data_IF_548504551742
#
_entry.id   IF_548504551742
#
_cell.length_a   1.000
_cell.length_b   1.000
_cell.length_c   1.000
_cell.angle_alpha   90.00
_cell.angle_beta   90.00
_cell.angle_gamma   90.00
#
_symmetry.space_group_name_H-M   'P 1'
#
loop_
_entity.id
_entity.type
_entity.pdbx_description
1 polymer ?
#
# COMPACT_ATOMS: atom_id res chain seq x y z
N UNK A 1 19.83 -39.22 21.71
CA UNK A 1 20.18 -38.01 20.86
C UNK A 1 19.68 -38.38 19.31
N UNK A 2 17.80 -38.60 19.63
CA UNK A 2 17.63 -38.60 17.94
C UNK A 2 17.15 -37.43 17.22
N UNK A 3 18.19 -37.88 15.97
CA UNK A 3 18.56 -36.54 14.94
C UNK A 3 16.95 -36.58 14.30
N UNK A 4 16.07 -36.00 14.20
CA UNK A 4 14.98 -35.96 13.60
C UNK A 4 15.31 -35.42 12.11
N UNK A 5 15.33 -36.35 11.19
CA UNK A 5 15.41 -36.18 10.00
C UNK A 5 13.91 -35.48 9.79
N UNK A 6 14.09 -34.26 9.16
CA UNK A 6 13.18 -33.00 8.83
C UNK A 6 13.30 -33.41 7.44
N UNK A 7 12.45 -34.61 6.56
CA UNK A 7 12.11 -34.67 5.17
C UNK A 7 11.26 -34.08 4.84
N UNK A 8 11.05 -33.96 3.13
CA UNK A 8 9.99 -33.43 1.87
C UNK A 8 8.78 -34.60 1.97
N UNK A 9 8.27 -35.39 3.03
CA UNK A 9 7.43 -35.84 2.84
C UNK A 9 6.28 -35.48 3.69
N UNK A 10 6.19 -34.78 4.87
CA UNK A 10 5.26 -34.05 5.15
C UNK A 10 4.59 -32.93 4.62
N UNK A 11 5.30 -31.94 3.30
CA UNK A 11 4.45 -31.36 2.94
C UNK A 11 3.77 -31.89 1.65
N UNK A 12 1.95 -31.82 2.12
CA UNK A 12 1.48 -31.94 0.74
C UNK A 12 1.18 -31.69 -0.67
N UNK A 13 1.42 -31.91 -1.76
CA UNK A 13 1.68 -31.29 -3.11
C UNK A 13 0.42 -29.92 -3.16
N UNK A 14 -0.71 -30.23 -2.12
CA UNK A 14 -1.70 -29.39 -2.46
C UNK A 14 -0.99 -27.79 -1.27
N UNK A 15 -0.82 -28.66 0.42
CA UNK A 15 -0.36 -27.34 0.57
C UNK A 15 0.77 -26.58 0.28
N UNK A 16 1.88 -27.52 -0.03
CA UNK A 16 2.88 -26.62 -1.37
C UNK A 16 2.14 -25.71 -2.33
N UNK A 17 1.51 -25.98 -2.82
CA UNK A 17 0.69 -25.14 -3.76
C UNK A 17 -0.23 -24.21 -3.25
N UNK A 18 -0.48 -24.53 -1.81
CA UNK A 18 -1.64 -23.26 -0.84
C UNK A 18 -0.21 -22.06 -0.76
N UNK A 19 0.83 -22.61 -0.11
CA UNK A 19 2.24 -22.41 0.90
C UNK A 19 2.91 -21.59 -0.66
N UNK A 20 3.39 -22.00 -1.26
CA UNK A 20 4.18 -21.44 -2.17
C UNK A 20 4.36 -20.41 -3.71
N UNK A 21 2.50 -20.36 -3.76
CA UNK A 21 1.89 -19.49 -4.62
C UNK A 21 1.94 -18.46 -3.77
N UNK A 22 1.73 -18.32 -2.68
CA UNK A 22 1.47 -16.93 -1.24
C UNK A 22 2.61 -16.44 -0.86
N UNK A 23 3.04 -15.40 -1.96
CA UNK A 23 4.01 -14.54 -1.14
C UNK A 23 3.28 -13.21 -0.85
N UNK A 24 3.74 -13.29 0.16
CA UNK A 24 2.75 -12.03 1.14
C UNK A 24 1.04 -12.54 1.32
N UNK A 25 0.82 -12.44 2.14
CA UNK A 25 -0.78 -11.81 2.20
C UNK A 25 -1.67 -11.14 1.06
N UNK A 26 -2.39 -12.13 0.04
CA UNK A 26 -2.60 -11.13 -1.12
C UNK A 26 -2.83 -12.16 -2.21
N UNK A 27 -2.05 -12.87 -2.22
CA UNK A 27 -1.88 -14.15 -3.65
C UNK A 27 -2.77 -15.17 -3.78
N UNK A 28 -4.61 -15.27 -3.15
CA UNK A 28 -5.45 -16.35 -2.93
C UNK A 28 -5.73 -15.99 -4.64
N UNK A 29 -6.08 -15.12 -5.33
CA UNK A 29 -6.32 -14.80 -6.52
C UNK A 29 -5.72 -15.57 -7.64
N UNK A 30 -4.74 -16.29 -7.31
CA UNK A 30 -3.86 -16.78 -8.62
C UNK A 30 -3.71 -18.07 -8.71
N UNK A 31 -4.65 -19.05 -8.46
CA UNK A 31 -4.97 -20.51 -8.09
C UNK A 31 -5.64 -20.61 -9.33
N UNK A 32 -6.17 -19.77 -10.53
CA UNK A 32 -6.95 -21.04 -11.54
C UNK A 32 -6.11 -20.41 -12.74
N UNK A 33 -5.69 -21.98 -12.97
CA UNK A 33 -5.00 -22.43 -14.04
C UNK A 33 -5.22 -22.26 -14.90
N UNK A 34 -4.11 -21.56 -16.07
CA UNK A 34 -3.79 -22.32 -17.37
C UNK A 34 -2.40 -22.17 -17.73
N UNK A 35 -1.67 -22.89 -18.65
CA UNK A 35 -0.73 -23.05 -18.74
C UNK A 35 -0.45 -21.33 -20.00
N UNK A 36 0.02 -20.08 -19.27
CA UNK A 36 0.75 -19.46 -19.80
C UNK A 36 2.23 -18.81 -18.23
N UNK A 37 2.86 -19.20 -18.69
CA UNK A 37 4.28 -18.25 -17.92
C UNK A 37 3.47 -17.18 -17.62
N UNK A 38 3.62 -17.04 -16.58
CA UNK A 38 2.82 -16.01 -15.69
C UNK A 38 3.76 -14.70 -15.88
N UNK A 39 3.69 -13.74 -16.66
CA UNK A 39 4.45 -12.54 -16.76
C UNK A 39 5.56 -11.71 -15.70
N UNK A 40 4.47 -11.98 -14.37
CA UNK A 40 5.51 -12.04 -13.38
C UNK A 40 7.15 -13.03 -13.18
N UNK A 41 7.02 -14.08 -13.58
CA UNK A 41 8.50 -14.48 -13.81
C UNK A 41 9.28 -14.29 -15.10
N UNK A 42 8.69 -13.68 -16.31
CA UNK A 42 9.66 -13.43 -16.39
C UNK A 42 10.27 -12.16 -16.29
N UNK A 43 9.64 -11.01 -15.54
CA UNK A 43 10.14 -10.07 -14.75
C UNK A 43 11.11 -9.69 -14.22
N UNK A 44 10.33 -11.21 -13.03
CA UNK A 44 11.58 -11.83 -12.04
C UNK A 44 13.44 -11.48 -13.00
N UNK A 45 13.78 -11.89 -14.28
CA UNK A 45 14.50 -12.51 -14.87
C UNK A 45 15.31 -11.03 -15.19
N UNK A 46 14.47 -10.25 -15.33
CA UNK A 46 14.92 -8.89 -15.67
C UNK A 46 14.96 -8.26 -14.49
N UNK A 47 14.38 -8.45 -12.96
CA UNK A 47 14.68 -7.69 -12.03
C UNK A 47 16.07 -7.78 -11.51
N UNK A 48 16.67 -9.17 -11.68
CA UNK A 48 18.12 -9.29 -11.12
C UNK A 48 19.12 -8.50 -11.78
N UNK A 49 18.96 -7.76 -12.59
CA UNK A 49 20.08 -6.89 -13.46
C UNK A 49 20.29 -5.75 -13.35
N UNK A 50 19.38 -4.99 -12.18
CA UNK A 50 19.44 -3.82 -12.40
C UNK A 50 19.42 -2.74 -10.89
N UNK A 51 20.43 -3.74 -10.09
CA UNK A 51 21.61 -3.01 -8.45
C UNK A 51 21.90 -1.46 -9.02
N UNK A 52 21.02 -0.73 -8.98
CA UNK A 52 21.98 0.57 -9.28
C UNK A 52 20.59 1.89 -9.64
N UNK A 53 19.57 1.82 -9.36
CA UNK A 53 18.13 2.95 -9.00
C UNK A 53 18.58 3.89 -7.97
N UNK A 54 19.88 5.13 -8.71
CA UNK A 54 19.64 6.28 -7.84
C UNK A 54 18.50 7.06 -7.71
N UNK A 55 18.54 7.41 -6.08
CA UNK A 55 16.99 7.88 -5.78
C UNK A 55 17.00 9.21 -6.21
N UNK A 56 16.26 9.99 -7.26
CA UNK A 56 15.79 10.31 -7.54
C UNK A 56 14.65 11.13 -7.40
N UNK A 57 13.24 10.68 -7.11
CA UNK A 57 12.18 10.94 -6.27
C UNK A 57 11.02 9.76 -5.81
N UNK A 58 10.73 10.14 -5.22
CA UNK A 58 9.43 8.25 -4.65
C UNK A 58 7.93 9.03 -4.42
N UNK A 59 7.04 8.42 -4.84
CA UNK A 59 5.69 8.37 -4.20
C UNK A 59 4.93 7.86 -3.55
N UNK A 60 4.75 8.78 -3.10
CA UNK A 60 4.05 7.74 -1.13
C UNK A 60 2.46 8.31 -1.64
N UNK A 61 1.79 6.98 -1.93
CA UNK A 61 0.13 7.88 -1.60
C UNK A 61 -0.66 6.94 -0.84
N UNK A 62 -1.25 8.04 0.43
CA UNK A 62 -1.93 7.93 1.24
C UNK A 62 -3.28 7.71 0.75
N UNK A 63 -3.95 6.59 1.01
CA UNK A 63 -5.11 6.52 0.74
C UNK A 63 -6.28 6.52 1.83
N UNK A 64 -6.94 7.91 2.05
CA UNK A 64 -8.16 7.82 3.04
C UNK A 64 -9.50 6.70 2.40
N UNK A 65 -9.53 4.95 2.51
CA UNK A 65 -10.79 4.84 2.41
C UNK A 65 -11.61 4.94 2.82
N UNK A 66 -12.82 4.57 2.40
CA UNK A 66 -13.75 5.09 2.80
C UNK A 66 -15.34 5.86 2.73
N UNK A 67 -14.46 6.84 1.81
CA UNK A 67 -15.55 8.11 1.58
C UNK A 67 -14.78 9.57 2.41
N UNK A 68 -14.27 9.62 2.78
CA UNK A 68 -13.63 11.20 3.86
C UNK A 68 -14.32 12.18 3.36
N UNK A 69 -14.70 12.45 4.14
CA UNK A 69 -15.69 14.17 4.03
C UNK A 69 -14.46 15.05 3.72
N UNK A 70 -14.09 15.30 2.22
CA UNK A 70 -13.05 16.39 1.92
C UNK A 70 -14.00 18.11 2.49
N UNK A 71 -15.47 18.05 2.45
CA UNK A 71 -15.73 19.58 3.28
C UNK A 71 -15.61 20.10 4.41
N UNK A 72 -15.02 18.52 5.72
CA UNK A 72 -14.62 18.62 6.93
C UNK A 72 -12.93 18.57 7.18
N UNK A 73 -12.04 17.75 6.22
CA UNK A 73 -10.30 18.17 6.07
C UNK A 73 -9.95 19.36 5.81
N UNK A 74 -11.17 20.01 5.14
CA UNK A 74 -10.56 21.30 4.17
C UNK A 74 -12.13 22.36 4.56
N UNK A 75 -12.44 23.11 5.63
CA UNK A 75 -13.38 23.28 6.05
C UNK A 75 -13.85 24.46 5.11
N UNK A 76 -14.44 24.88 4.02
CA UNK A 76 -15.04 26.40 3.44
C UNK A 76 -15.39 27.42 4.63
N UNK A 77 -14.30 28.40 5.36
CA UNK A 77 -15.43 29.13 6.54
C UNK A 77 -15.97 29.76 6.45
N UNK A 78 -16.79 30.98 4.95
CA UNK A 78 -16.98 31.58 4.65
C UNK A 78 -18.36 31.03 3.37
N UNK A 79 -18.61 30.03 3.13
CA UNK A 79 -19.48 29.64 2.54
C UNK A 79 -21.32 29.36 3.26
N UNK A 80 -21.98 30.50 3.36
CA UNK A 80 -22.99 30.21 3.60
C UNK A 80 -24.09 28.72 3.16
N UNK A 81 -23.67 28.25 2.16
CA UNK A 81 -24.07 27.46 1.39
C UNK A 81 -23.48 25.67 2.31
N UNK A 82 -22.76 25.94 3.08
CA UNK A 82 -22.11 24.69 3.94
C UNK A 82 -23.21 24.51 5.62
N UNK A 83 -23.59 25.89 5.95
CA UNK A 83 -24.20 26.25 6.79
C UNK A 83 -25.92 25.75 6.74
N UNK A 84 -26.50 25.86 5.38
CA UNK A 84 -27.30 25.57 5.00
C UNK A 84 -27.63 24.07 4.32
N UNK A 85 -26.88 23.89 4.02
CA UNK A 85 -26.76 21.98 3.48
C UNK A 85 -26.45 21.16 4.88
N UNK A 86 -25.75 21.64 5.42
CA UNK A 86 -25.43 20.89 6.84
C UNK A 86 -25.11 21.51 8.19
N UNK A 87 -26.31 22.31 8.50
CA UNK A 87 -26.92 22.77 9.43
C UNK A 87 -26.31 22.00 11.14
N UNK A 88 -26.00 21.27 11.41
CA UNK A 88 -25.22 19.82 12.35
C UNK A 88 -23.93 20.16 12.53
N UNK A 89 -23.47 20.26 11.23
CA UNK A 89 -22.28 19.71 11.22
C UNK A 89 -21.53 21.57 11.32
N UNK A 90 -21.88 21.98 10.13
CA UNK A 90 -21.25 23.41 9.93
C UNK A 90 -20.76 24.44 11.25
N UNK A 91 -21.54 24.57 12.01
CA UNK A 91 -21.31 25.48 13.17
C UNK A 91 -19.74 25.00 14.20
N UNK A 92 -19.93 23.28 13.85
CA UNK A 92 -18.99 23.00 15.12
C UNK A 92 -17.57 23.05 14.35
N UNK A 93 -17.71 22.65 12.55
CA UNK A 93 -16.32 22.55 11.66
C UNK A 93 -15.65 23.93 11.61
N UNK A 94 -16.67 25.06 11.34
CA UNK A 94 -16.02 26.50 11.11
C UNK A 94 -15.19 26.94 12.34
N UNK A 95 -15.75 26.64 13.18
CA UNK A 95 -15.63 27.29 14.98
C UNK A 95 -14.20 27.08 15.27
N UNK A 96 -14.25 25.60 15.14
CA UNK A 96 -12.99 25.48 15.24
C UNK A 96 -11.80 24.68 14.31
N UNK A 97 -12.38 25.02 13.27
CA UNK A 97 -10.72 24.99 11.83
C UNK A 97 -9.74 25.78 12.10
N UNK A 98 -8.55 24.93 11.44
CA UNK A 98 -7.00 26.21 11.88
C UNK A 98 -7.17 26.78 10.11
N UNK A 99 -7.37 28.10 10.45
CA UNK A 99 -7.60 28.86 9.38
C UNK A 99 -6.16 28.96 8.40
N UNK A 100 -6.34 28.84 7.00
CA UNK A 100 -5.66 28.18 6.14
C UNK A 100 -4.76 30.35 5.64
N UNK A 101 -6.24 30.60 5.14
CA UNK A 101 -6.64 32.14 5.18
C UNK A 101 -8.10 32.19 5.19
N UNK A 102 -8.68 33.68 4.65
CA UNK A 102 -10.04 34.37 5.24
C UNK A 102 -11.39 33.20 4.69
N UNK A 103 -10.91 31.97 3.31
CA UNK A 103 -11.63 31.16 2.95
C UNK A 103 -11.76 29.49 3.78
N UNK A 104 -10.42 29.26 4.06
CA UNK A 104 -10.49 27.89 3.93
C UNK A 104 -9.72 28.03 5.53
N UNK A 105 -10.19 26.80 5.96
CA UNK A 105 -9.13 25.81 7.24
C UNK A 105 -9.20 24.88 7.20
N UNK A 106 -8.27 24.30 8.19
CA UNK A 106 -8.06 22.60 8.08
C UNK A 106 -8.46 22.37 9.40
N UNK A 107 -8.89 20.72 9.34
CA UNK A 107 -9.81 20.25 10.45
C UNK A 107 -8.75 20.33 11.67
N UNK A 108 -9.61 20.47 12.76
CA UNK A 108 -8.43 21.56 14.22
C UNK A 108 -7.62 20.24 14.90
N UNK A 109 -7.50 18.29 14.67
CA UNK A 109 -6.90 17.90 14.45
C UNK A 109 -5.70 17.73 13.19
N UNK A 110 -5.98 18.54 12.35
CA UNK A 110 -4.71 18.52 11.64
C UNK A 110 -3.28 19.29 11.81
N UNK A 111 -3.28 19.52 13.11
CA UNK A 111 -2.22 20.83 13.61
C UNK A 111 -0.54 21.01 12.89
N UNK A 112 -0.34 19.62 12.97
CA UNK A 112 1.18 19.22 12.10
C UNK A 112 1.14 19.55 10.79
N UNK A 113 -0.01 18.97 10.06
CA UNK A 113 0.07 19.36 8.85
C UNK A 113 -0.26 20.72 8.49
N UNK A 114 -1.21 21.70 8.92
CA UNK A 114 -1.11 22.72 9.53
C UNK A 114 0.41 23.59 9.61
N UNK A 115 1.25 22.79 9.90
CA UNK A 115 2.56 23.46 10.61
C UNK A 115 3.55 23.26 9.11
N UNK A 116 3.39 22.07 8.22
CA UNK A 116 3.73 21.94 6.88
C UNK A 116 3.10 22.74 5.97
N UNK A 117 1.90 23.30 6.09
CA UNK A 117 1.65 24.09 4.98
C UNK A 117 2.07 25.83 5.17
N UNK A 118 2.51 26.04 6.59
CA UNK A 118 3.35 27.14 7.39
C UNK A 118 4.20 27.53 6.72
N UNK A 119 4.87 26.55 6.89
CA UNK A 119 6.41 25.74 5.82
C UNK A 119 6.69 25.72 4.78
N UNK A 120 5.39 26.04 3.54
CA UNK A 120 5.27 25.73 2.13
C UNK A 120 5.39 24.23 1.79
N UNK A 121 5.15 23.44 2.50
CA UNK A 121 5.44 21.99 2.21
C UNK A 121 4.07 21.16 1.68
N UNK A 122 2.99 22.12 1.51
CA UNK A 122 1.79 21.04 1.19
C UNK A 122 0.87 22.07 0.63
N UNK A 123 0.64 21.63 -1.00
CA UNK A 123 -0.58 22.31 -1.63
C UNK A 123 -1.11 21.32 -1.75
N UNK A 124 -2.79 21.97 -1.93
CA UNK A 124 -4.40 21.37 -2.14
C UNK A 124 -4.77 21.58 -3.20
N UNK A 125 -5.47 20.58 -3.85
CA UNK A 125 -5.94 20.75 -4.62
C UNK A 125 -7.58 19.96 -4.80
N UNK A 126 -8.29 20.79 -5.09
CA UNK A 126 -9.93 21.15 -4.92
C UNK A 126 -10.41 20.98 -6.34
N UNK A 127 -11.71 20.08 -6.61
CA UNK A 127 -12.57 20.04 -7.45
C UNK A 127 -12.09 18.95 -8.54
N UNK A 128 -11.34 18.13 -7.48
CA UNK A 128 -10.82 16.56 -8.03
C UNK A 128 -11.80 15.11 -8.05
N UNK A 129 -12.29 14.79 -9.04
CA UNK A 129 -13.24 14.05 -9.55
C UNK A 129 -13.66 13.97 -10.57
N UNK A 130 -14.66 13.03 -11.01
CA UNK A 130 -14.66 12.67 -12.45
C UNK A 130 -16.39 13.36 -12.76
N UNK A 131 -17.11 13.32 -14.09
CA UNK A 131 -18.24 13.66 -14.77
C UNK A 131 -19.19 12.60 -13.94
N UNK A 132 -20.62 13.19 -13.55
CA UNK A 132 -21.64 12.64 -12.86
C UNK A 132 -21.57 11.55 -12.13
N UNK A 133 -21.06 11.86 -10.92
CA UNK A 133 -21.00 11.17 -9.34
C UNK A 133 -21.93 10.26 -9.76
N UNK A 134 -21.69 9.42 -8.94
CA UNK A 134 -22.19 8.32 -7.98
C UNK A 134 -22.62 8.16 -6.77
N UNK A 135 -23.86 7.75 -6.59
CA UNK A 135 -24.00 7.68 -5.48
C UNK A 135 -23.47 6.04 -4.97
N UNK A 136 -23.11 4.98 -4.85
CA UNK A 136 -22.43 4.15 -5.09
C UNK A 136 -20.95 3.84 -4.54
N UNK A 137 -20.79 3.51 -3.22
CA UNK A 137 -19.36 3.56 -2.71
C UNK A 137 -18.34 2.92 -3.67
N UNK A 138 -18.86 1.34 -4.17
CA UNK A 138 -18.05 0.68 -4.57
C UNK A 138 -18.01 1.38 -6.15
N UNK A 139 -18.91 1.29 -6.74
CA UNK A 139 -18.55 2.02 -7.86
C UNK A 139 -17.48 3.54 -7.92
N UNK A 140 -17.75 4.39 -7.01
CA UNK A 140 -17.16 5.54 -7.03
C UNK A 140 -15.09 4.85 -6.81
N UNK A 141 -15.31 4.00 -5.32
CA UNK A 141 -14.03 3.38 -5.42
C UNK A 141 -13.41 2.94 -6.57
N UNK A 142 -14.16 1.97 -7.32
CA UNK A 142 -13.26 1.48 -8.43
C UNK A 142 -12.83 2.79 -9.74
N UNK A 143 -14.16 3.42 -9.87
CA UNK A 143 -14.03 4.31 -10.86
C UNK A 143 -12.71 5.58 -10.30
N UNK A 144 -12.39 5.94 -9.09
CA UNK A 144 -11.59 6.19 -8.84
C UNK A 144 -9.89 5.21 -8.62
N UNK A 145 -10.10 3.85 -8.37
CA UNK A 145 -8.86 3.42 -8.68
C UNK A 145 -8.32 2.86 -10.23
N UNK A 146 -9.16 2.41 -10.86
CA UNK A 146 -8.84 2.69 -12.31
C UNK A 146 -8.55 4.08 -12.99
N UNK A 147 -9.21 5.03 -12.54
CA UNK A 147 -8.83 6.44 -13.10
C UNK A 147 -9.91 6.39 -14.47
N UNK A 148 -10.97 5.36 -14.72
CA UNK A 148 -12.01 5.36 -15.58
C UNK A 148 -13.45 5.72 -15.43
N UNK A 149 -13.72 6.39 -15.76
CA UNK A 149 -15.41 7.29 -15.52
C UNK A 149 -16.42 6.03 -16.13
N UNK A 150 -15.84 5.49 -17.76
CA UNK A 150 -16.60 4.71 -18.16
C UNK A 150 -16.90 3.13 -17.97
N UNK A 151 -16.06 2.76 -17.14
CA UNK A 151 -15.57 1.66 -15.72
C UNK A 151 -15.05 0.74 -17.11
N UNK A 152 -14.80 0.37 -17.99
CA UNK A 152 -13.68 -0.36 -19.18
C UNK A 152 -12.79 -0.66 -18.84
N UNK A 153 -12.08 -0.11 -17.73
CA UNK A 153 -10.57 -1.00 -17.43
C UNK A 153 -10.77 -1.21 -16.25
N UNK A 154 -10.23 -2.74 -15.81
CA UNK A 154 -10.18 -3.34 -15.19
C UNK A 154 -8.83 -3.25 -13.94
N UNK A 155 -7.76 -2.40 -14.60
CA UNK A 155 -6.45 -2.21 -13.99
C UNK A 155 -6.48 -0.76 -12.79
N UNK A 156 -5.66 -0.82 -12.15
CA UNK A 156 -5.33 0.29 -11.55
C UNK A 156 -4.47 1.45 -12.06
N UNK A 157 -4.93 2.80 -12.02
CA UNK A 157 -4.30 3.64 -12.65
C UNK A 157 -2.47 3.81 -12.61
N UNK A 158 -2.37 3.56 -11.08
CA UNK A 158 -0.75 3.61 -10.55
C UNK A 158 -0.12 2.04 -10.95
N UNK A 159 -1.46 1.09 -10.50
CA UNK A 159 -0.18 -0.13 -11.46
C UNK A 159 -0.20 0.14 -13.31
N UNK A 160 -0.73 0.60 -13.98
CA UNK A 160 -0.48 1.25 -15.09
C UNK A 160 0.83 1.65 -15.04
N UNK A 161 1.08 2.77 -14.29
CA UNK A 161 1.59 3.71 -14.67
C UNK A 161 3.29 2.63 -13.91
N UNK A 162 3.53 1.80 -12.79
CA UNK A 162 4.51 0.97 -12.55
C UNK A 162 5.01 0.05 -13.95
N UNK A 163 3.50 -0.73 -14.51
CA UNK A 163 4.04 -1.30 -15.27
C UNK A 163 4.59 -0.56 -16.57
N UNK A 164 4.12 0.83 -17.24
CA UNK A 164 4.53 1.41 -18.16
C UNK A 164 6.01 2.10 -17.86
N UNK A 165 6.20 3.09 -16.85
CA UNK A 165 7.04 4.27 -16.31
C UNK A 165 8.28 3.19 -16.02
N UNK A 166 8.69 2.03 -14.41
CA UNK A 166 9.32 1.39 -14.00
C UNK A 166 9.47 -0.21 -14.36
N UNK A 167 8.82 -0.93 -14.77
CA UNK A 167 8.79 -2.47 -14.80
C UNK A 167 9.76 -2.60 -15.79
N UNK A 168 9.71 -1.63 -16.99
CA UNK A 168 11.25 -2.19 -18.04
C UNK A 168 12.42 -2.02 -17.29
N UNK A 169 12.75 -1.62 -15.58
CA UNK A 169 13.78 -1.63 -15.36
C UNK A 169 14.06 -2.58 -14.22
N UNK A 170 12.65 -3.74 -14.03
CA UNK A 170 13.13 -4.74 -13.15
C UNK A 170 13.57 -5.01 -11.62
N UNK A 171 12.53 -4.54 -10.79
CA UNK A 171 12.83 -4.48 -9.73
C UNK A 171 11.28 -4.86 -8.46
N UNK A 172 11.67 -5.93 -7.66
CA UNK A 172 10.78 -6.39 -7.06
C UNK A 172 10.07 -5.78 -6.03
N UNK A 173 11.03 -4.29 -5.79
CA UNK A 173 10.17 -3.20 -4.75
C UNK A 173 10.01 -2.30 -5.67
N UNK A 174 9.97 -2.34 -6.84
CA UNK A 174 9.41 -0.59 -7.84
C UNK A 174 8.16 -0.32 -6.96
N UNK A 175 7.27 -1.68 -7.02
CA UNK A 175 6.07 -0.49 -6.11
C UNK A 175 5.57 -1.50 -4.79
N UNK A 176 5.27 -0.79 -3.90
CA UNK A 176 5.29 -1.78 -2.88
C UNK A 176 3.76 -1.05 -2.03
N UNK A 177 2.66 -2.14 -1.71
CA UNK A 177 1.72 -1.63 -0.64
C UNK A 177 1.87 -1.88 0.54
N UNK A 178 2.27 -0.83 1.61
CA UNK A 178 2.60 -0.76 2.88
C UNK A 178 1.89 -1.04 3.80
N UNK A 179 1.74 -1.98 4.61
CA UNK A 179 0.94 -2.35 5.52
C UNK A 179 -1.06 -3.33 5.20
N UNK A 180 -0.23 -3.25 4.12
CA UNK A 180 -1.76 -3.82 3.28
C UNK A 180 -1.37 -5.52 3.27
N UNK A 181 -3.01 -6.66 3.15
CA UNK A 181 -2.53 -8.00 3.02
C UNK A 181 -3.37 -8.05 1.49
N UNK A 182 -3.25 -7.15 0.58
CA UNK A 182 -3.98 -7.49 -0.71
C UNK A 182 -3.66 -6.20 -1.23
N UNK A 183 -3.52 -6.79 -2.49
CA UNK A 183 -3.10 -5.67 -3.64
C UNK A 183 -4.44 -4.36 -3.79
N UNK A 184 -4.47 -3.35 -3.37
CA UNK A 184 -5.30 -2.15 -3.63
C UNK A 184 -5.53 -1.79 -5.35
N UNK A 185 -6.55 -1.72 -5.18
CA UNK A 185 -7.17 -1.58 -6.62
C UNK A 185 -6.56 -0.04 -7.77
N UNK A 186 -6.33 0.38 -6.69
CA UNK A 186 -5.21 1.62 -7.46
C UNK A 186 -4.09 1.19 -8.14
N UNK A 187 -3.17 0.21 -7.62
CA UNK A 187 -1.88 -1.01 -7.69
C UNK A 187 -2.26 -1.85 -8.55
N UNK A 188 -3.62 -2.60 -9.09
CA UNK A 188 -3.88 -3.96 -9.66
C UNK A 188 -3.82 -4.14 -10.94
N UNK A 189 -2.84 -4.62 -11.52
CA UNK A 189 -2.51 -4.57 -12.62
C UNK A 189 -1.49 -5.63 -13.07
N UNK A 190 -1.80 -6.52 -14.21
CA UNK A 190 -1.10 -7.61 -14.37
C UNK A 190 0.41 -7.71 -15.03
N UNK A 191 0.23 -6.98 -15.27
CA UNK A 191 1.82 -6.15 -15.80
C UNK A 191 2.38 -5.17 -15.13
N UNK A 192 1.82 -4.93 -13.78
CA UNK A 192 2.87 -4.52 -12.39
C UNK A 192 3.79 -4.67 -11.82
N UNK A 193 5.23 -4.60 -11.33
CA UNK A 193 6.09 -5.55 -10.34
C UNK A 193 5.61 -4.41 -9.29
N UNK A 194 4.88 -5.50 -8.20
CA UNK A 194 5.07 -5.06 -7.39
C UNK A 194 4.98 -6.28 -5.82
N UNK A 195 5.45 -5.40 -4.17
CA UNK A 195 5.06 -6.10 -3.46
C UNK A 195 3.81 -5.60 -2.67
N UNK A 196 3.70 -6.48 -2.08
CA UNK A 196 2.64 -6.08 -0.64
C UNK A 196 3.16 -7.01 0.32
N UNK A 197 2.96 -5.89 1.44
CA UNK A 197 4.10 -5.66 2.73
C UNK A 197 3.20 -5.48 3.94
N UNK A 198 2.54 -6.97 4.81
CA UNK A 198 1.77 -6.10 5.88
C UNK A 198 2.92 -5.98 6.78
N UNK A 199 3.65 -6.26 7.02
CA UNK A 199 4.78 -5.76 8.75
C UNK A 199 6.44 -6.84 7.97
N UNK A 200 7.32 -5.97 7.53
CA UNK A 200 8.63 -6.94 7.35
C UNK A 200 9.30 -7.36 8.27
N UNK A 201 9.09 -7.35 9.18
CA UNK A 201 9.40 -8.69 10.11
C UNK A 201 8.57 -9.60 10.51
N UNK A 202 7.32 -9.77 9.36
CA UNK A 202 6.45 -11.22 8.78
C UNK A 202 6.94 -11.40 7.85
N UNK A 203 7.47 -10.80 7.09
CA UNK A 203 7.48 -10.96 5.58
C UNK A 203 8.62 -12.02 5.38
N UNK A 204 8.05 -13.16 4.52
CA UNK A 204 8.77 -14.15 4.21
C UNK A 204 7.60 -15.39 3.76
N UNK A 205 8.29 -16.06 4.12
CA UNK A 205 7.73 -17.85 3.05
C UNK A 205 6.20 -18.04 4.34
N UNK A 206 5.32 -18.28 3.70
CA UNK A 206 4.34 -18.72 4.34
C UNK A 206 4.28 -20.00 4.95
N UNK A 207 4.16 -20.45 6.23
CA UNK A 207 5.27 -21.80 6.49
C UNK A 207 6.87 -21.46 7.60
N UNK A 208 7.57 -20.23 6.86
CA UNK A 208 9.08 -20.54 7.72
C UNK A 208 10.19 -21.12 7.39
N UNK A 209 11.17 -21.05 7.83
CA UNK A 209 12.00 -21.60 7.58
C UNK A 209 11.76 -23.25 6.39
N UNK A 210 11.42 -23.59 7.78
CA UNK A 210 11.49 -24.98 6.66
C UNK A 210 10.26 -25.05 5.17
N UNK A 211 9.53 -24.31 5.02
CA UNK A 211 9.18 -24.14 3.73
C UNK A 211 9.87 -23.43 2.54
N UNK A 212 10.73 -22.78 3.41
CA UNK A 212 12.02 -22.29 2.69
C UNK A 212 13.44 -22.74 1.93
N UNK A 213 13.65 -23.56 2.62
CA UNK A 213 14.26 -24.84 2.70
C UNK A 213 13.67 -25.98 1.48
N UNK A 214 12.56 -25.93 1.86
CA UNK A 214 12.06 -27.51 0.91
C UNK A 214 11.42 -26.89 -0.15
N UNK A 215 11.28 -24.93 -0.37
CA UNK A 215 11.57 -24.75 -2.05
C UNK A 215 12.68 -24.70 -2.32
N UNK A 216 13.76 -24.22 -1.92
CA UNK A 216 14.82 -24.49 -2.50
C UNK A 216 15.84 -25.84 -2.58
N UNK A 217 14.90 -26.59 -2.45
CA UNK A 217 15.16 -28.05 -2.01
C UNK A 217 14.39 -28.94 -3.62
N UNK A 218 13.34 -28.65 -3.53
CA UNK A 218 12.81 -28.96 -4.94
C UNK A 218 13.54 -28.13 -6.22
N UNK A 219 13.61 -26.93 -6.07
CA UNK A 219 14.33 -25.70 -7.19
C UNK A 219 15.47 -26.34 -7.58
N UNK A 220 16.53 -27.64 -6.98
CA UNK A 220 17.46 -28.43 -8.04
C UNK A 220 16.94 -29.24 -8.80
N UNK A 221 15.78 -29.61 -9.18
CA UNK A 221 15.62 -30.30 -9.94
C UNK A 221 14.33 -30.64 -10.81
N UNK A 222 13.90 -29.44 -11.40
CA UNK A 222 12.67 -29.36 -12.42
C UNK A 222 13.52 -28.85 -13.52
N UNK A 223 13.36 -29.34 -14.57
CA UNK A 223 14.28 -29.36 -16.19
C UNK A 223 13.46 -28.59 -17.01
N UNK A 224 13.76 -27.97 -17.63
CA UNK A 224 12.86 -26.83 -18.93
C UNK A 224 12.66 -25.63 -18.58
N UNK A 225 12.18 -25.05 -19.47
CA UNK A 225 11.69 -23.27 -19.29
C UNK A 225 10.93 -22.99 -18.06
N UNK A 226 10.13 -23.93 -17.30
CA UNK A 226 9.82 -23.95 -16.43
C UNK A 226 10.16 -23.73 -15.31
N UNK A 227 11.20 -24.73 -15.35
CA UNK A 227 12.45 -24.71 -14.30
C UNK A 227 12.60 -23.04 -13.80
N UNK A 228 13.92 -23.07 -14.84
CA UNK A 228 14.53 -21.82 -14.86
C UNK A 228 13.91 -20.68 -14.57
N UNK A 229 12.25 -20.31 -15.39
CA UNK A 229 11.58 -19.25 -14.62
C UNK A 229 11.20 -19.53 -12.91
N UNK A 230 10.87 -20.39 -12.52
CA UNK A 230 10.77 -20.71 -11.15
C UNK A 230 11.50 -20.67 -10.62
N UNK A 231 12.84 -20.61 -10.86
CA UNK A 231 14.08 -20.58 -10.41
C UNK A 231 14.45 -19.12 -10.30
N UNK A 232 14.31 -18.09 -11.27
CA UNK A 232 14.54 -16.81 -10.93
C UNK A 232 13.23 -15.90 -10.34
N UNK A 233 12.04 -16.78 -10.17
CA UNK A 233 11.05 -16.16 -9.38
C UNK A 233 11.17 -16.73 -7.42
N UNK A 234 11.48 -17.52 -7.27
CA UNK A 234 11.94 -17.82 -5.85
C UNK A 234 13.36 -17.18 -5.62
N UNK A 235 14.59 -16.70 -6.69
CA UNK A 235 15.59 -16.19 -6.55
C UNK A 235 15.26 -14.99 -6.39
N UNK A 236 14.06 -14.22 -7.01
CA UNK A 236 13.88 -12.55 -6.81
C UNK A 236 13.48 -12.53 -5.30
N UNK A 237 12.22 -13.38 -4.76
CA UNK A 237 11.76 -13.79 -3.43
C UNK A 237 12.98 -13.85 -2.67
N UNK A 238 13.74 -14.47 -2.68
CA UNK A 238 15.08 -14.54 -0.80
C UNK A 238 15.90 -12.99 -1.56
N UNK A 239 16.01 -12.44 -2.10
CA UNK A 239 16.80 -11.11 -2.73
C UNK A 239 15.52 -10.26 -2.54
N UNK A 240 14.50 -10.33 -2.24
CA UNK A 240 13.34 -9.20 -1.39
C UNK A 240 13.19 -9.08 -0.32
N UNK A 241 13.29 -10.73 0.28
CA UNK A 241 13.64 -11.03 1.62
C UNK A 241 15.01 -10.68 2.01
N UNK A 242 15.98 -10.87 2.00
CA UNK A 242 17.08 -10.16 2.50
C UNK A 242 17.18 -8.96 2.40
N UNK A 243 16.93 -8.11 0.73
CA UNK A 243 17.35 -6.72 1.05
C UNK A 243 16.24 -5.97 2.08
N UNK A 244 14.96 -6.47 2.51
CA UNK A 244 14.25 -5.68 3.07
C UNK A 244 14.74 -6.53 4.82
N UNK A 245 15.56 -7.29 5.01
CA UNK A 245 15.90 -7.82 6.29
C UNK A 245 17.39 -6.73 6.41
N UNK A 246 17.89 -6.39 5.52
CA UNK A 246 18.89 -5.62 5.77
C UNK A 246 18.73 -4.19 5.78
N UNK A 247 17.49 -3.41 5.35
CA UNK A 247 16.92 -2.26 4.93
C UNK A 247 16.44 -2.54 6.64
N UNK A 248 15.28 -3.07 7.41
CA UNK A 248 15.54 -3.22 8.71
C UNK A 248 16.41 -3.14 9.69
N UNK A 249 17.46 -3.80 9.69
CA UNK A 249 18.51 -3.75 10.50
C UNK A 249 19.28 -2.40 10.01
N UNK A 250 19.27 -1.64 9.35
CA UNK A 250 20.39 -0.25 8.81
C UNK A 250 19.31 1.24 9.48
N UNK A 251 18.48 0.91 9.17
CA UNK A 251 16.95 2.06 9.37
C UNK A 251 17.18 2.51 10.84
N UNK A 252 17.22 3.87 10.73
CA UNK A 252 17.66 4.34 12.09
C UNK A 252 15.97 5.35 11.87
N UNK A 253 15.18 5.77 12.80
CA UNK A 253 14.12 6.38 12.44
C UNK A 253 14.12 7.71 12.79
N UNK A 254 14.15 8.72 12.59
CA UNK A 254 14.23 10.36 12.42
C UNK A 254 13.05 10.81 13.65
N UNK A 255 11.88 9.79 13.67
CA UNK A 255 10.52 10.33 14.53
C UNK A 255 10.30 9.27 14.58
N UNK A 256 9.30 9.58 16.05
CA UNK A 256 8.52 8.48 16.42
C UNK A 256 7.32 8.02 15.48
N UNK A 257 6.86 7.10 15.54
CA UNK A 257 6.03 6.07 14.57
C UNK A 257 5.34 5.76 15.87
N UNK A 258 4.14 6.24 16.78
CA UNK A 258 3.02 5.64 17.22
C UNK A 258 1.74 4.77 16.99
N UNK A 259 2.16 3.46 17.62
CA UNK A 259 0.44 2.95 17.24
C UNK A 259 -0.69 3.07 18.16
N UNK A 260 -0.28 4.39 19.42
CA UNK A 260 -1.45 4.29 19.85
C UNK A 260 -2.83 4.40 19.52
N UNK A 261 -3.22 4.72 18.67
CA UNK A 261 -4.40 4.87 18.21
C UNK A 261 -5.45 3.32 17.58
N UNK A 262 -6.16 3.26 18.63
CA UNK A 262 -6.82 1.94 18.25
C UNK A 262 -7.99 2.35 16.79
N UNK A 263 -7.30 1.78 15.74
CA UNK A 263 -8.69 2.59 14.58
C UNK A 263 -9.61 0.88 14.54
N UNK A 264 -11.18 0.95 14.21
CA UNK A 264 -11.76 0.18 14.27
C UNK A 264 -11.61 -0.89 12.90
N UNK A 265 -10.87 -0.37 12.00
CA UNK A 265 -10.95 -0.51 10.45
C UNK A 265 -9.70 -1.79 10.18
N UNK A 266 -9.84 -2.67 9.50
CA UNK A 266 -9.25 -3.98 9.39
C UNK A 266 -7.76 -3.97 8.73
N UNK A 267 -7.01 -2.81 8.85
CA UNK A 267 -5.83 -2.58 8.53
C UNK A 267 -5.02 -3.50 9.51
N UNK A 268 -4.50 -4.69 9.23
CA UNK A 268 -3.54 -5.55 10.55
C UNK A 268 -2.11 -4.71 10.80
N UNK A 269 -1.87 -3.46 9.90
CA UNK A 269 -0.91 -2.53 10.35
C UNK A 269 -1.31 -1.21 10.34
N UNK A 270 -0.84 -0.82 11.23
CA UNK A 270 -1.37 0.85 11.69
C UNK A 270 -0.70 1.57 10.13
N UNK A 271 -1.47 3.03 10.16
CA UNK A 271 -0.90 3.89 9.32
C UNK A 271 0.43 4.62 9.52
N UNK A 272 0.77 4.39 10.63
CA UNK A 272 2.46 4.89 11.37
C UNK A 272 3.18 3.99 11.17
N UNK A 273 2.96 2.58 11.68
CA UNK A 273 3.67 1.80 10.88
C UNK A 273 3.62 1.28 9.84
N UNK A 274 2.54 1.51 9.01
CA UNK A 274 2.95 1.31 7.13
C UNK A 274 4.27 2.57 7.14
N UNK A 275 3.73 3.83 7.28
CA UNK A 275 4.65 4.59 6.65
C UNK A 275 6.14 4.92 7.17
N UNK A 276 6.28 4.08 8.58
CA UNK A 276 7.54 3.91 9.05
C UNK A 276 8.65 2.87 7.73
N UNK A 277 7.45 1.65 7.27
CA UNK A 277 8.03 0.67 6.48
C UNK A 277 8.25 1.29 5.04
N UNK A 278 7.13 2.54 4.67
CA UNK A 278 7.91 3.20 3.86
C UNK A 278 8.89 4.33 3.54
N UNK A 279 9.40 4.93 4.99
CA UNK A 279 10.39 5.67 4.88
C UNK A 279 11.64 4.86 5.26
N UNK A 280 11.43 3.39 5.90
CA UNK A 280 12.58 2.71 5.77
C UNK A 280 12.97 1.95 4.31
N UNK A 281 12.23 2.04 3.00
CA UNK A 281 12.44 1.68 2.35
C UNK A 281 13.10 2.72 1.08
N UNK A 282 12.19 3.44 1.38
CA UNK A 282 13.38 5.25 0.68
C UNK A 282 14.65 5.50 1.81
N UNK A 283 14.47 5.50 2.67
CA UNK A 283 16.40 5.38 3.14
C UNK A 283 17.21 4.81 3.12
N UNK A 284 16.88 3.35 3.09
CA UNK A 284 17.90 2.46 2.67
C UNK A 284 18.12 2.21 1.03
N UNK A 285 17.52 2.81 0.84
CA UNK A 285 17.64 2.76 -0.65
C UNK A 285 17.77 1.35 -1.55
N UNK A 286 16.13 0.81 -1.14
CA UNK A 286 15.40 -0.34 -2.18
C UNK A 286 15.12 0.04 -3.18
N UNK A 287 15.09 0.59 -4.19
CA UNK A 287 14.78 0.85 -5.45
C UNK A 287 13.33 1.46 -5.45
N UNK A 288 12.74 1.59 -4.51
CA UNK A 288 11.33 1.93 -4.66
C UNK A 288 10.47 3.23 -5.12
N UNK A 289 9.60 3.09 -6.21
CA UNK A 289 9.48 4.70 -6.55
C UNK A 289 7.92 4.48 -6.80
N UNK A 290 7.08 3.94 -6.35
CA UNK A 290 5.47 3.77 -5.75
C UNK A 290 5.19 3.31 -4.37
N UNK A 291 5.09 4.02 -3.14
CA UNK A 291 4.45 3.49 -2.18
C UNK A 291 3.13 3.92 -2.24
N UNK A 292 2.18 2.76 -1.94
CA UNK A 292 1.00 3.23 -1.36
C UNK A 292 0.62 2.56 0.06
N UNK A 293 -0.39 3.35 0.97
CA UNK A 293 -0.60 3.32 1.89
C UNK A 293 -1.92 3.50 2.21
N UNK A 294 -2.96 2.76 3.14
CA UNK A 294 -4.09 2.86 3.62
C UNK A 294 -4.92 3.41 4.56
N UNK A 295 -5.20 4.15 4.89
CA UNK A 295 -6.06 4.44 5.85
C UNK A 295 -7.37 4.56 6.20
N UNK A 296 -7.99 3.76 6.58
CA UNK A 296 -9.32 2.70 6.61
C UNK A 296 -10.61 3.79 7.64
N UNK A 297 -11.56 3.73 7.22
CA UNK A 297 -12.58 3.77 8.15
C UNK A 297 -13.26 4.87 7.98
N UNK A 298 -13.29 5.74 6.83
CA UNK A 298 -13.83 6.63 6.60
C UNK A 298 -15.41 6.24 6.33
N UNK A 299 -16.03 5.56 6.63
CA UNK A 299 -16.94 4.78 5.94
C UNK A 299 -18.12 5.20 7.15
N UNK A 300 -18.29 6.08 7.61
CA UNK A 300 -18.68 6.77 9.08
C UNK A 300 -20.03 6.33 8.94
N UNK A 301 -21.00 6.29 8.45
CA UNK A 301 -22.37 6.25 8.88
C UNK A 301 -23.26 6.84 9.68
N UNK A 302 -22.24 7.00 10.98
CA UNK A 302 -23.19 7.17 12.01
C UNK A 302 -21.82 7.96 12.84
N UNK A 303 -21.98 8.60 13.80
CA UNK A 303 -20.91 9.33 14.53
C UNK A 303 -19.66 10.18 13.52
N UNK A 304 -19.90 10.63 12.52
CA UNK A 304 -19.32 11.65 11.55
C UNK A 304 -18.30 12.17 12.41
N UNK A 305 -18.82 13.21 13.15
CA UNK A 305 -18.20 13.88 14.43
C UNK A 305 -16.92 13.74 15.04
N UNK A 306 -17.27 12.77 15.73
CA UNK A 306 -15.93 12.23 16.52
C UNK A 306 -15.26 10.97 16.00
N UNK A 307 -15.89 9.96 14.84
CA UNK A 307 -15.06 9.45 14.21
C UNK A 307 -14.35 10.31 13.17
N UNK A 308 -14.23 11.04 12.21
CA UNK A 308 -13.72 11.43 11.18
C UNK A 308 -12.69 12.58 12.07
N UNK A 309 -13.51 12.81 13.39
CA UNK A 309 -12.10 13.88 13.70
C UNK A 309 -10.81 13.02 14.58
N UNK A 310 -11.03 11.18 14.83
CA UNK A 310 -10.12 10.45 15.17
C UNK A 310 -9.04 10.65 14.44
N UNK A 311 -9.92 10.14 12.76
CA UNK A 311 -9.13 9.44 11.61
C UNK A 311 -8.03 10.86 11.14
N UNK A 312 -8.33 12.33 11.53
CA UNK A 312 -7.74 13.33 10.90
C UNK A 312 -6.33 13.85 12.22
N UNK A 313 -6.92 13.41 13.36
CA UNK A 313 -5.88 13.64 14.52
C UNK A 313 -4.96 12.55 13.91
N UNK A 314 -5.28 11.30 13.69
CA UNK A 314 -4.08 10.14 13.40
C UNK A 314 -3.27 10.14 11.92
N UNK A 315 -4.13 10.96 11.09
CA UNK A 315 -3.23 10.82 9.73
C UNK A 315 -2.03 12.62 10.09
N UNK A 316 -2.68 13.14 11.01
CA UNK A 316 -1.77 14.40 11.57
C UNK A 316 -0.68 13.83 12.36
N UNK A 317 -1.20 13.08 13.37
CA UNK A 317 0.37 12.13 13.83
C UNK A 317 1.07 11.47 13.21
N UNK A 318 0.92 10.62 11.86
CA UNK A 318 1.91 10.06 11.33
C UNK A 318 2.20 10.63 10.51
N UNK A 319 1.91 12.26 9.61
CA UNK A 319 2.67 12.40 8.56
C UNK A 319 2.85 13.84 8.92
N UNK A 320 2.55 14.91 10.03
CA UNK A 320 2.28 16.03 10.10
C UNK A 320 3.82 16.74 11.56
#
# INVERSE_FOLDING_TARGET
MNSKEIGINQLKRRDFLRAGLVFGAGAAGLAAGYAAVPDAFARAVYAAKQNGMANDNVLVMIQLAGGNDGLRTLVPLSDPTLHDLRPKLAGPMVSQALPLNKDYGLNHNLSGIKGLWDKGKVAIVQGVGYPNPTFSHFESIRIWETGDPTRRSVEGWLGRTLAKAYDSNGHPLTGCACGATDVPGALRDLQATMTVIQNQKTFGFTGGSEVEAAVGALYKGTPGIYGALFDTAIATANDTIATLRTSSASYQPMADYSDNVKLVYSSKNQLAAALQLAAELIVTGTGVKLLHVTLGGFDTHYTELNRHDDLMGYLDSAVG
#
